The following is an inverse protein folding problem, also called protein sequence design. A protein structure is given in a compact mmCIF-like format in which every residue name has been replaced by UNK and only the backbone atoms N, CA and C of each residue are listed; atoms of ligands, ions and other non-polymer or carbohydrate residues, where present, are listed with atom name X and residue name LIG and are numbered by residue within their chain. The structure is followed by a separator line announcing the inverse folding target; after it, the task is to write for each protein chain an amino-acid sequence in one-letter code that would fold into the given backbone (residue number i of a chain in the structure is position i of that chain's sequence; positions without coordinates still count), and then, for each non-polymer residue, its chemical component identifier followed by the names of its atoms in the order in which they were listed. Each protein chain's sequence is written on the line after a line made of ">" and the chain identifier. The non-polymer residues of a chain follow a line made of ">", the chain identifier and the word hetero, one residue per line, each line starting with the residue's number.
data_IF_472772590171
#
_entry.id   IF_472772590171
#
_cell.length_a   1.000
_cell.length_b   1.000
_cell.length_c   1.000
_cell.angle_alpha   90.00
_cell.angle_beta   90.00
_cell.angle_gamma   90.00
#
_symmetry.space_group_name_H-M   'P 1'
#
loop_
_entity.id
_entity.type
_entity.pdbx_description
1 polymer ?
#
# COMPACT_ATOMS: atom_id res chain seq x y z
N UNK A 1 -19.41 -12.51 -1.92
CA UNK A 1 -18.71 -11.26 -2.19
C UNK A 1 -17.52 -11.44 -2.36
N UNK A 2 -16.35 -11.33 -3.55
CA UNK A 2 -14.96 -11.48 -3.58
C UNK A 2 -14.05 -11.24 -2.35
N UNK A 3 -12.66 -11.60 -2.59
CA UNK A 3 -12.19 -11.07 -1.57
C UNK A 3 -10.75 -10.71 -2.35
N UNK A 4 -10.04 -9.90 -1.83
CA UNK A 4 -8.58 -9.84 -2.51
C UNK A 4 -7.71 -10.00 -0.94
N UNK A 5 -6.54 -10.84 -1.49
CA UNK A 5 -5.24 -10.76 -0.90
C UNK A 5 -4.14 -10.46 -1.23
N UNK A 6 -3.51 -9.31 -0.85
CA UNK A 6 -2.36 -8.63 -1.31
C UNK A 6 -0.79 -9.58 -0.68
N UNK A 7 -0.08 -10.08 -1.38
CA UNK A 7 1.45 -10.27 -0.65
C UNK A 7 2.82 -9.46 -1.02
N UNK A 8 3.01 -9.07 -0.07
CA UNK A 8 4.40 -8.16 0.03
C UNK A 8 5.51 -8.08 0.90
N UNK A 9 6.46 -7.67 0.60
CA UNK A 9 8.34 -8.10 1.16
C UNK A 9 9.13 -7.73 0.30
N UNK A 10 10.17 -7.74 1.05
CA UNK A 10 11.46 -7.37 -0.21
C UNK A 10 11.67 -8.38 -0.92
N UNK A 11 11.84 -7.83 -2.04
CA UNK A 11 12.94 -8.44 -2.98
C UNK A 11 13.48 -9.87 -2.83
N UNK A 12 12.90 -11.28 -3.50
CA UNK A 12 13.94 -12.51 -3.27
C UNK A 12 13.51 -13.22 -1.85
N UNK A 13 12.24 -12.78 -1.49
CA UNK A 13 12.05 -13.15 -0.28
C UNK A 13 11.19 -14.77 -0.35
N UNK A 14 10.89 -14.70 -1.69
CA UNK A 14 9.72 -16.10 -1.93
C UNK A 14 7.91 -15.70 -1.73
N UNK A 15 8.05 -14.49 -2.25
CA UNK A 15 6.68 -13.79 -2.05
C UNK A 15 5.27 -14.40 -3.10
N UNK A 16 6.25 -14.45 -4.50
CA UNK A 16 5.30 -15.14 -5.67
C UNK A 16 5.24 -16.74 -5.18
N UNK A 17 6.31 -17.69 -4.85
CA UNK A 17 6.07 -18.98 -4.10
C UNK A 17 4.81 -18.81 -3.23
N UNK A 18 5.04 -18.35 -2.37
CA UNK A 18 3.62 -18.25 -1.22
C UNK A 18 2.57 -17.92 -1.83
N UNK A 19 2.33 -16.55 -2.43
CA UNK A 19 1.13 -16.60 -3.16
C UNK A 19 0.71 -17.55 -3.94
N UNK A 20 1.14 -18.31 -4.82
CA UNK A 20 1.28 -19.55 -5.66
C UNK A 20 0.59 -20.33 -4.49
N UNK A 21 1.27 -20.54 -3.62
CA UNK A 21 0.36 -21.59 -2.67
C UNK A 21 -0.66 -21.79 -2.05
N UNK A 22 -0.77 -20.21 -1.73
CA UNK A 22 -2.38 -19.95 -1.51
C UNK A 22 -3.21 -19.65 -2.48
N UNK A 23 -2.77 -19.61 -3.90
CA UNK A 23 -4.08 -19.48 -4.98
C UNK A 23 -4.23 -21.50 -5.35
N UNK A 24 -3.49 -22.18 -5.46
CA UNK A 24 -3.45 -23.22 -5.40
C UNK A 24 -4.25 -23.69 -4.19
N UNK A 25 -4.27 -23.37 -3.05
CA UNK A 25 -4.91 -24.26 -1.75
C UNK A 25 -6.89 -23.29 -2.36
N UNK A 26 -6.67 -22.17 -2.34
CA UNK A 26 -7.80 -21.76 -2.55
C UNK A 26 -8.85 -22.59 -3.81
N UNK A 27 -8.10 -22.28 -5.22
CA UNK A 27 -8.61 -23.46 -6.37
C UNK A 27 -9.10 -24.84 -5.58
N UNK A 28 -8.38 -25.43 -5.11
CA UNK A 28 -8.72 -26.62 -4.23
C UNK A 28 -9.47 -27.15 -3.20
N UNK A 29 -10.08 -26.00 -2.80
CA UNK A 29 -11.41 -25.64 -2.47
C UNK A 29 -12.48 -25.16 -2.80
N UNK A 30 -12.74 -24.74 -3.95
CA UNK A 30 -13.50 -24.93 -5.33
C UNK A 30 -13.62 -23.74 -5.52
N UNK A 31 -12.64 -22.33 -4.90
CA UNK A 31 -12.75 -21.15 -5.41
C UNK A 31 -12.33 -21.07 -6.59
N UNK A 32 -13.29 -20.22 -7.18
CA UNK A 32 -12.70 -19.33 -8.63
C UNK A 32 -11.52 -18.29 -8.60
N UNK A 33 -10.33 -18.72 -8.28
CA UNK A 33 -9.22 -17.96 -7.76
C UNK A 33 -8.19 -17.39 -9.38
N UNK A 34 -8.19 -16.19 -9.11
CA UNK A 34 -7.76 -15.33 -9.51
C UNK A 34 -5.59 -15.10 -9.10
N UNK A 35 -4.46 -15.62 -9.61
CA UNK A 35 -3.63 -14.96 -8.88
C UNK A 35 -3.11 -14.09 -10.06
N UNK A 36 -2.66 -12.72 -9.76
CA UNK A 36 -2.31 -11.62 -10.38
C UNK A 36 -0.89 -11.08 -10.35
N UNK A 37 0.00 -10.94 -11.15
CA UNK A 37 1.09 -10.18 -10.67
C UNK A 37 1.07 -8.45 -11.12
N UNK A 38 1.48 -8.03 -9.80
CA UNK A 38 1.86 -6.36 -10.91
C UNK A 38 3.07 -6.08 -10.30
N UNK A 39 4.03 -7.17 -10.27
CA UNK A 39 5.31 -6.42 -10.08
C UNK A 39 5.86 -6.59 -11.55
N UNK A 40 6.45 -5.68 -11.81
CA UNK A 40 7.24 -5.13 -13.26
C UNK A 40 8.17 -6.10 -13.93
N UNK A 41 8.91 -7.11 -13.29
CA UNK A 41 9.39 -8.09 -13.40
C UNK A 41 8.41 -9.63 -13.10
N UNK A 42 7.48 -9.86 -13.98
CA UNK A 42 6.47 -10.83 -13.40
C UNK A 42 6.99 -12.01 -13.37
N UNK A 43 6.59 -13.42 -12.49
CA UNK A 43 7.27 -14.49 -12.60
C UNK A 43 6.39 -15.70 -12.33
N UNK A 44 5.55 -15.62 -12.26
CA UNK A 44 4.18 -16.47 -12.42
C UNK A 44 4.40 -17.27 -13.59
N UNK A 45 4.75 -16.95 -14.59
CA UNK A 45 4.81 -18.00 -15.61
C UNK A 45 6.09 -18.73 -15.74
N UNK A 46 7.38 -18.32 -15.26
CA UNK A 46 8.18 -19.46 -14.28
C UNK A 46 8.04 -20.38 -13.89
N UNK A 47 6.83 -19.48 -12.65
CA UNK A 47 6.70 -20.43 -11.54
C UNK A 47 5.63 -21.88 -11.85
N UNK A 48 5.33 -21.31 -12.28
CA UNK A 48 3.63 -22.77 -13.09
C UNK A 48 4.26 -23.31 -14.17
N UNK A 49 5.31 -22.56 -14.92
CA UNK A 49 6.05 -23.23 -15.97
C UNK A 49 4.93 -23.33 -17.68
N UNK A 50 4.28 -22.10 -17.53
CA UNK A 50 3.17 -21.46 -18.53
C UNK A 50 2.99 -20.21 -18.91
N UNK A 51 3.25 -20.31 -20.14
CA UNK A 51 2.84 -18.96 -20.64
C UNK A 51 1.78 -18.27 -20.34
N UNK A 52 2.22 -17.11 -19.87
CA UNK A 52 1.23 -15.99 -19.17
C UNK A 52 1.51 -14.46 -19.48
N UNK A 53 0.28 -13.68 -19.21
CA UNK A 53 0.65 -12.46 -19.84
C UNK A 53 -0.56 -11.41 -19.96
N UNK A 54 -0.69 -10.26 -20.38
CA UNK A 54 -2.27 -9.64 -19.75
C UNK A 54 -3.26 -9.87 -19.78
N UNK A 55 -4.11 -11.00 -20.26
CA UNK A 55 -5.26 -11.96 -20.07
C UNK A 55 -5.06 -12.74 -19.02
N UNK A 56 -6.19 -13.55 -18.34
CA UNK A 56 -6.20 -14.54 -17.79
C UNK A 56 -6.33 -16.13 -18.58
N UNK A 57 -5.24 -16.74 -18.25
CA UNK A 57 -4.60 -17.88 -18.31
C UNK A 57 -5.45 -19.15 -17.19
N UNK A 58 -5.89 -20.20 -17.63
CA UNK A 58 -6.52 -21.32 -16.78
C UNK A 58 -5.14 -21.75 -16.35
N UNK A 59 -4.70 -22.40 -15.00
CA UNK A 59 -3.52 -23.28 -14.86
C UNK A 59 -4.08 -23.90 -13.92
N UNK A 60 -5.04 -24.74 -13.87
CA UNK A 60 -6.05 -26.12 -13.32
C UNK A 60 -7.65 -25.64 -13.09
N UNK A 61 -7.79 -26.30 -12.63
CA UNK A 61 -9.05 -25.87 -12.19
C UNK A 61 -9.30 -25.45 -10.96
N UNK A 62 -10.17 -24.38 -11.43
CA UNK A 62 -10.89 -22.88 -10.42
C UNK A 62 -9.46 -21.72 -10.40
N UNK A 63 -8.13 -22.16 -10.86
CA UNK A 63 -6.99 -21.64 -11.05
C UNK A 63 -6.97 -20.28 -12.19
N UNK A 64 -6.36 -19.67 -12.54
CA UNK A 64 -6.18 -18.53 -13.34
C UNK A 64 -4.85 -17.83 -12.88
N UNK A 65 -4.28 -17.63 -13.85
CA UNK A 65 -3.10 -16.70 -13.72
C UNK A 65 -2.86 -15.21 -14.60
N UNK A 66 -2.50 -14.29 -14.13
CA UNK A 66 -2.56 -13.33 -14.88
C UNK A 66 -1.51 -11.52 -14.36
N UNK A 67 -0.52 -11.46 -15.07
CA UNK A 67 0.33 -10.71 -15.66
C UNK A 67 0.32 -9.44 -16.39
N UNK A 68 -0.24 -8.57 -15.51
CA UNK A 68 -0.61 -6.77 -15.87
C UNK A 68 0.71 -6.63 -16.13
N UNK A 69 0.47 -5.56 -17.27
CA UNK A 69 1.32 -4.76 -18.17
C UNK A 69 0.80 -3.75 -17.71
N UNK A 70 1.63 -2.39 -16.85
CA UNK A 70 1.16 -1.13 -16.37
C UNK A 70 1.08 -0.23 -18.05
N UNK A 71 2.14 -0.53 -18.77
CA UNK A 71 2.08 0.64 -19.85
C UNK A 71 0.86 0.39 -20.91
N UNK A 72 0.91 -0.94 -21.08
CA UNK A 72 -0.65 -1.17 -21.87
C UNK A 72 -1.84 -0.98 -21.16
N UNK A 73 -2.03 -0.94 -19.90
CA UNK A 73 -3.12 0.06 -18.98
C UNK A 73 -3.53 1.34 -19.27
N UNK A 74 -2.27 1.76 -19.18
CA UNK A 74 -2.14 3.60 -19.37
C UNK A 74 -2.74 3.61 -20.87
N UNK A 75 -2.23 3.35 -21.75
CA UNK A 75 -2.74 3.50 -23.17
C UNK A 75 -3.92 3.38 -22.97
N UNK A 76 -4.48 2.07 -23.01
CA UNK A 76 -6.28 1.17 -23.56
C UNK A 76 -7.07 2.39 -22.37
N UNK A 77 -6.58 2.52 -21.36
CA UNK A 77 -7.73 3.50 -20.48
C UNK A 77 -7.62 5.09 -20.13
N UNK A 78 -6.84 5.35 -20.34
CA UNK A 78 -5.81 7.00 -20.37
C UNK A 78 -5.23 7.53 -21.47
N UNK A 79 -5.76 7.43 -22.76
CA UNK A 79 -5.29 7.49 -23.69
C UNK A 79 -4.86 9.29 -23.77
N UNK A 80 -6.07 10.50 -23.42
CA UNK A 80 -5.53 11.50 -23.27
C UNK A 80 -4.56 12.52 -22.18
N UNK A 81 -4.94 11.46 -21.37
CA UNK A 81 -3.57 12.03 -20.16
C UNK A 81 -2.21 11.65 -20.52
N UNK A 82 -2.04 10.55 -21.14
CA UNK A 82 -1.02 9.82 -21.93
C UNK A 82 -0.73 10.68 -23.08
N UNK A 83 -1.41 11.30 -23.89
CA UNK A 83 -1.22 12.53 -24.82
C UNK A 83 -0.86 14.04 -24.30
N UNK A 84 -1.62 13.90 -22.84
CA UNK A 84 -1.25 15.49 -22.45
C UNK A 84 -0.08 15.71 -21.80
N UNK A 85 0.41 14.12 -21.24
CA UNK A 85 1.59 14.11 -20.49
C UNK A 85 3.00 14.34 -21.33
N UNK A 86 2.40 13.64 -22.33
CA UNK A 86 3.81 14.02 -23.70
C UNK A 86 3.82 15.20 -23.98
N UNK A 87 2.52 15.90 -24.15
CA UNK A 87 2.75 17.17 -24.80
C UNK A 87 3.30 18.39 -23.60
N UNK A 88 3.43 18.40 -22.40
CA UNK A 88 3.80 18.79 -21.55
C UNK A 88 5.24 18.80 -21.68
N UNK A 89 5.61 17.76 -21.04
CA UNK A 89 6.97 17.59 -21.07
C UNK A 89 7.72 17.45 -22.59
N UNK A 90 7.56 17.05 -23.73
CA UNK A 90 8.01 17.22 -25.23
C UNK A 90 8.41 18.81 -25.17
N UNK A 91 7.67 20.11 -24.58
CA UNK A 91 7.59 21.23 -25.18
C UNK A 91 8.68 21.94 -24.28
N UNK A 92 8.93 21.35 -22.88
CA UNK A 92 9.80 21.96 -22.23
C UNK A 92 11.53 21.95 -22.94
N UNK A 93 11.60 21.36 -23.50
CA UNK A 93 13.02 21.65 -24.23
C UNK A 93 13.98 20.39 -23.15
N UNK A 94 13.65 19.58 -22.44
CA UNK A 94 14.38 18.37 -22.33
C UNK A 94 14.39 17.27 -23.33
N UNK A 95 15.45 17.29 -23.74
CA UNK A 95 16.08 16.72 -25.08
C UNK A 95 15.42 15.22 -24.64
N UNK A 96 14.36 15.05 -25.11
CA UNK A 96 13.54 13.68 -25.06
C UNK A 96 13.48 13.04 -26.45
N UNK A 97 14.59 13.20 -27.64
CA UNK A 97 14.16 13.02 -29.18
C UNK A 97 14.30 11.35 -29.20
N UNK A 98 14.59 10.55 -28.09
CA UNK A 98 14.70 9.05 -27.84
C UNK A 98 13.66 8.45 -27.10
N UNK A 99 12.52 9.63 -26.37
CA UNK A 99 11.60 8.97 -25.52
C UNK A 99 10.39 8.27 -27.03
N UNK A 100 10.65 6.73 -27.34
CA UNK A 100 9.98 5.84 -27.87
C UNK A 100 8.14 6.01 -26.94
N UNK A 101 7.26 5.82 -27.38
CA UNK A 101 5.76 5.33 -26.79
C UNK A 101 5.61 5.08 -25.31
N UNK A 102 7.04 5.38 -24.37
CA UNK A 102 7.16 4.55 -23.02
C UNK A 102 7.22 5.82 -22.00
N UNK A 103 6.36 6.71 -22.11
CA UNK A 103 6.42 8.09 -20.86
C UNK A 103 5.61 7.90 -20.04
N UNK A 104 5.82 7.18 -18.98
CA UNK A 104 4.96 6.67 -17.90
C UNK A 104 5.62 7.77 -17.03
N UNK A 105 4.72 8.27 -15.63
CA UNK A 105 5.83 8.67 -14.65
C UNK A 105 5.79 7.95 -13.75
N UNK A 106 7.66 7.54 -13.24
CA UNK A 106 8.32 6.80 -12.44
C UNK A 106 7.35 6.57 -11.63
N UNK A 107 6.69 5.34 -11.02
CA UNK A 107 5.98 5.27 -10.13
C UNK A 107 4.41 5.18 -9.83
N UNK A 108 3.93 5.45 -11.17
CA UNK A 108 2.41 5.17 -11.26
C UNK A 108 1.94 3.86 -11.68
N UNK A 109 3.57 3.53 -12.58
CA UNK A 109 2.90 1.93 -13.31
C UNK A 109 1.75 1.08 -12.35
N UNK A 110 2.52 0.81 -11.23
CA UNK A 110 1.49 0.05 -10.48
C UNK A 110 0.31 0.48 -9.66
N UNK A 111 0.28 1.46 -9.68
CA UNK A 111 -1.07 2.23 -9.82
C UNK A 111 -2.09 1.53 -10.70
N UNK A 112 -1.85 1.79 -11.90
CA UNK A 112 -2.98 1.22 -12.99
C UNK A 112 -3.14 -0.20 -12.68
N UNK A 113 -2.04 -1.33 -12.01
CA UNK A 113 -2.16 -2.70 -11.89
C UNK A 113 -3.21 -2.73 -10.93
N UNK A 114 -3.40 -1.76 -10.15
CA UNK A 114 -4.05 -1.51 -8.68
C UNK A 114 -5.50 -1.61 -9.16
N UNK A 115 -6.14 -0.47 -9.76
CA UNK A 115 -7.02 0.13 -10.77
C UNK A 115 -7.81 -1.05 -11.58
N UNK A 116 -6.75 -1.54 -12.55
CA UNK A 116 -7.41 -2.86 -12.92
C UNK A 116 -7.75 -4.30 -11.89
N UNK A 117 -6.96 -4.19 -10.68
CA UNK A 117 -7.24 -5.45 -9.56
C UNK A 117 -8.74 -4.83 -9.50
N UNK A 118 -8.94 -3.51 -9.06
CA UNK A 118 -10.80 -3.37 -8.65
C UNK A 118 -11.51 -3.60 -9.49
N UNK A 119 -11.19 -2.94 -10.82
CA UNK A 119 -12.27 -3.67 -11.75
C UNK A 119 -12.43 -5.23 -11.74
N UNK A 120 -11.49 -5.89 -11.95
CA UNK A 120 -11.62 -7.16 -12.25
C UNK A 120 -12.60 -7.48 -10.68
N UNK A 121 -11.87 -6.96 -9.21
CA UNK A 121 -13.03 -7.25 -8.40
C UNK A 121 -14.42 -6.93 -8.17
N UNK A 122 -14.64 -6.02 -9.16
CA UNK A 122 -15.87 -5.08 -9.40
C UNK A 122 -16.99 -6.11 -10.74
N UNK A 123 -15.76 -6.92 -11.04
CA UNK A 123 -16.85 -7.78 -12.19
C UNK A 123 -17.41 -8.78 -11.51
N UNK A 124 -16.80 -9.61 -10.19
CA UNK A 124 -17.46 -10.51 -9.58
C UNK A 124 -17.37 -11.94 -9.89
N UNK A 125 -16.12 -11.82 -10.93
CA UNK A 125 -15.76 -13.05 -11.62
C UNK A 125 -15.14 -14.11 -11.05
N UNK A 126 -14.50 -13.37 -9.94
CA UNK A 126 -13.52 -14.41 -8.99
C UNK A 126 -13.99 -14.52 -7.65
N UNK A 127 -13.76 -15.55 -6.96
CA UNK A 127 -14.00 -15.50 -5.12
C UNK A 127 -13.41 -15.04 -4.71
N UNK A 128 -12.06 -15.10 -5.41
CA UNK A 128 -11.00 -14.42 -4.44
C UNK A 128 -9.58 -14.30 -5.69
N UNK A 129 -9.20 -12.88 -5.02
CA UNK A 129 -7.72 -12.18 -6.21
C UNK A 129 -6.73 -12.51 -5.26
N UNK A 130 -5.80 -13.29 -5.42
CA UNK A 130 -4.07 -12.85 -4.59
C UNK A 130 -3.54 -12.06 -5.56
N UNK A 131 -2.93 -11.07 -4.54
CA UNK A 131 -2.39 -10.11 -5.67
C UNK A 131 -0.52 -10.46 -5.34
N UNK A 132 0.47 -10.34 -5.88
CA UNK A 132 1.76 -10.82 -5.86
C UNK A 132 2.50 -9.17 -6.35
N UNK A 133 2.73 -8.69 -4.84
CA UNK A 133 2.69 -7.05 -5.36
C UNK A 133 4.64 -7.36 -5.85
N UNK A 134 5.00 -6.42 -5.91
CA UNK A 134 6.34 -5.62 -6.05
C UNK A 134 6.95 -5.25 -5.04
N UNK A 135 8.48 -5.41 -4.72
CA UNK A 135 9.10 -5.37 -3.34
C UNK A 135 8.10 -3.93 -2.43
N UNK A 136 8.28 -3.99 -0.98
CA UNK A 136 7.81 -3.16 -0.23
C UNK A 136 7.49 -1.80 -0.21
N UNK A 137 8.94 -1.40 -0.66
CA UNK A 137 8.69 0.17 -0.91
C UNK A 137 8.23 0.86 -2.00
N UNK A 138 8.31 -0.25 -2.89
CA UNK A 138 7.60 0.67 -4.58
C UNK A 138 5.70 0.37 -3.45
N UNK A 139 5.54 -1.13 -2.94
CA UNK A 139 3.88 -1.18 -2.74
C UNK A 139 3.54 -0.57 -1.64
N UNK A 140 4.11 -0.07 -1.10
CA UNK A 140 3.75 0.99 0.26
C UNK A 140 3.60 2.43 -0.51
N UNK A 141 4.60 2.51 -1.25
CA UNK A 141 4.39 3.97 -2.00
C UNK A 141 2.96 3.92 -2.98
N UNK A 142 2.39 2.85 -3.32
CA UNK A 142 1.35 2.85 -3.78
C UNK A 142 0.33 2.73 -3.12
N UNK A 143 0.21 2.33 -2.01
CA UNK A 143 -1.03 2.29 -1.23
C UNK A 143 -0.82 3.53 -0.49
N UNK A 144 0.28 4.39 -0.47
CA UNK A 144 -0.13 5.80 -0.17
C UNK A 144 -0.56 7.04 -1.07
N UNK A 145 -0.63 6.32 -2.60
CA UNK A 145 -1.02 7.12 -3.83
C UNK A 145 -2.40 7.72 -3.59
N UNK A 146 -3.09 7.26 -3.62
CA UNK A 146 -4.86 7.56 -3.41
C UNK A 146 -5.17 8.64 -2.76
N UNK A 147 -4.28 8.56 -1.34
CA UNK A 147 -4.88 9.85 -0.15
C UNK A 147 -3.92 10.88 -0.41
N UNK A 148 -3.07 10.48 -1.05
CA UNK A 148 -1.74 12.02 -1.57
C UNK A 148 -2.77 12.61 -2.36
N UNK A 149 -3.62 12.22 -3.58
CA UNK A 149 -3.46 12.63 -4.91
C UNK A 149 -5.18 12.96 -4.83
N UNK A 150 -5.72 12.15 -3.61
CA UNK A 150 -7.22 12.63 -3.15
C UNK A 150 -6.97 14.15 -2.72
N UNK A 151 -6.26 14.30 -1.77
CA UNK A 151 -5.65 15.29 -1.05
C UNK A 151 -5.21 16.81 -1.96
N UNK A 152 -4.98 16.56 -2.75
CA UNK A 152 -4.21 17.22 -4.00
C UNK A 152 -5.36 17.37 -4.88
N UNK A 153 -6.04 16.73 -5.33
CA UNK A 153 -7.60 17.33 -6.38
C UNK A 153 -8.56 17.88 -5.36
N UNK A 154 -8.29 17.66 -3.99
CA UNK A 154 -9.50 18.65 -3.30
C UNK A 154 -9.37 20.13 -3.13
N UNK A 155 -7.59 20.28 -2.28
CA UNK A 155 -6.91 21.43 -2.36
C UNK A 155 -6.62 21.81 -3.99
N UNK A 156 -6.45 21.73 -4.98
CA UNK A 156 -5.50 22.50 -6.17
C UNK A 156 -6.40 21.83 -7.28
N UNK A 157 -7.18 21.39 -7.56
CA UNK A 157 -8.33 20.64 -8.35
C UNK A 157 -9.12 21.71 -9.21
N UNK A 158 -10.04 22.43 -8.42
CA UNK A 158 -10.66 23.35 -8.67
C UNK A 158 -10.36 24.78 -9.43
N UNK A 159 -8.86 24.93 -8.79
CA UNK A 159 -8.17 26.04 -9.20
C UNK A 159 -7.75 25.84 -10.36
N UNK A 160 -6.80 24.55 -10.83
CA UNK A 160 -6.27 24.46 -11.92
C UNK A 160 -7.09 24.06 -12.61
N UNK A 161 -8.50 23.43 -12.93
CA UNK A 161 -9.79 23.90 -13.73
C UNK A 161 -9.80 24.70 -14.09
N UNK A 162 -10.14 25.83 -13.55
CA UNK A 162 -10.57 27.33 -13.87
C UNK A 162 -9.52 27.65 -14.75
N UNK A 163 -8.10 27.73 -13.93
CA UNK A 163 -6.99 28.34 -14.80
C UNK A 163 -7.13 27.45 -16.14
N UNK A 164 -6.69 26.50 -16.23
CA UNK A 164 -6.18 25.77 -17.64
C UNK A 164 -7.65 26.00 -18.49
N UNK A 165 -9.01 26.46 -17.77
CA UNK A 165 -10.01 26.91 -19.13
C UNK A 165 -9.47 28.39 -19.54
N UNK A 166 -9.04 29.19 -18.82
CA UNK A 166 -8.92 30.57 -18.67
C UNK A 166 -7.50 31.05 -19.51
N UNK A 167 -6.45 30.01 -19.01
CA UNK A 167 -5.34 30.15 -19.72
C UNK A 167 -5.26 29.57 -20.91
N UNK A 168 -5.64 28.27 -21.21
CA UNK A 168 -5.03 27.19 -21.82
C UNK A 168 -5.28 28.16 -23.73
N UNK A 169 -6.12 29.07 -24.26
CA UNK A 169 -5.96 29.77 -25.70
C UNK A 169 -5.07 30.54 -25.12
N UNK A 170 -4.32 31.23 -24.52
CA UNK A 170 -3.62 32.16 -24.57
C UNK A 170 -2.04 31.42 -24.22
N UNK A 171 -1.48 30.27 -23.70
CA UNK A 171 -0.48 29.62 -23.15
C UNK A 171 0.32 29.26 -24.59
N UNK A 172 -0.80 28.38 -25.55
CA UNK A 172 -0.70 28.04 -26.10
C UNK A 172 0.04 29.08 -27.07
N UNK A 173 -0.24 30.49 -27.74
CA UNK A 173 0.18 31.15 -28.23
C UNK A 173 1.32 32.32 -27.48
N UNK A 174 1.13 32.01 -26.48
CA UNK A 174 2.51 33.48 -25.58
C UNK A 174 3.48 32.40 -25.02
N UNK A 175 3.33 31.26 -24.38
CA UNK A 175 4.34 30.31 -24.05
C UNK A 175 4.88 29.06 -24.84
N UNK A 176 4.27 28.61 -25.83
CA UNK A 176 4.70 27.50 -26.55
C UNK A 176 3.73 26.29 -25.54
N UNK A 177 3.37 26.51 -24.67
CA UNK A 177 3.34 25.22 -23.48
C UNK A 177 1.45 24.51 -24.23
N UNK A 178 1.72 23.50 -24.27
CA UNK A 178 0.09 23.25 -24.55
C UNK A 178 -0.27 22.39 -23.13
N UNK A 179 -1.28 23.46 -22.74
CA UNK A 179 -2.15 23.09 -21.50
C UNK A 179 -3.16 21.61 -21.92
N UNK A 180 -3.27 20.68 -20.73
CA UNK A 180 -4.34 19.60 -21.01
C UNK A 180 -5.71 20.03 -21.82
N UNK A 181 -6.14 19.63 -22.71
CA UNK A 181 -7.61 19.48 -22.85
C UNK A 181 -8.41 19.41 -21.71
N UNK A 182 -9.78 19.36 -22.37
CA UNK A 182 -10.91 19.14 -21.77
C UNK A 182 -11.17 17.52 -21.32
N UNK A 183 -10.65 17.11 -21.71
CA UNK A 183 -11.02 15.24 -22.00
C UNK A 183 -10.02 14.82 -21.19
N UNK A 184 -8.53 15.54 -21.02
CA UNK A 184 -7.97 14.95 -20.75
C UNK A 184 -7.93 15.27 -18.87
N UNK A 185 -9.01 16.66 -18.65
CA UNK A 185 -9.12 16.92 -17.30
C UNK A 185 -10.05 15.96 -16.80
N UNK A 186 -11.39 15.20 -17.58
CA UNK A 186 -12.31 14.75 -17.45
C UNK A 186 -11.43 12.92 -16.93
N UNK A 187 -10.65 12.54 -17.81
CA UNK A 187 -9.77 11.18 -17.33
C UNK A 187 -9.42 11.67 -16.34
N UNK A 188 -8.81 12.34 -15.64
CA UNK A 188 -8.08 13.18 -14.54
C UNK A 188 -8.76 12.90 -13.21
N UNK A 189 -10.41 13.51 -13.48
CA UNK A 189 -11.04 13.45 -12.72
C UNK A 189 -11.74 12.05 -12.56
N UNK A 190 -12.31 11.27 -13.41
CA UNK A 190 -12.75 9.86 -13.20
C UNK A 190 -11.03 9.08 -12.75
N UNK A 191 -10.05 9.51 -13.37
CA UNK A 191 -9.02 8.48 -12.71
C UNK A 191 -9.06 8.74 -10.30
N UNK A 192 -9.32 10.25 -10.28
CA UNK A 192 -9.53 10.51 -9.12
C UNK A 192 -10.34 9.73 -8.19
N UNK A 193 -11.62 9.69 -9.14
CA UNK A 193 -13.14 8.58 -8.20
C UNK A 193 -12.07 7.58 -7.77
N UNK A 194 -11.63 6.75 -9.13
CA UNK A 194 -11.48 5.72 -9.23
C UNK A 194 -10.25 5.13 -7.92
N UNK A 195 -9.69 5.98 -7.97
CA UNK A 195 -8.35 6.10 -6.67
C UNK A 195 -8.81 6.05 -5.56
N UNK A 196 -10.07 7.12 -5.03
CA UNK A 196 -10.68 7.24 -3.75
C UNK A 196 -11.08 6.06 -3.63
N UNK A 197 -12.30 5.28 -4.83
CA UNK A 197 -12.67 3.69 -4.71
C UNK A 197 -12.04 2.53 -4.18
N UNK A 198 -10.95 2.52 -5.03
CA UNK A 198 -9.69 1.55 -4.75
C UNK A 198 -9.30 1.46 -3.45
N UNK A 199 -9.10 3.03 -2.51
CA UNK A 199 -8.43 3.18 -1.69
C UNK A 199 -9.33 2.64 -0.65
N UNK A 200 -11.03 2.90 -0.70
CA UNK A 200 -12.31 2.06 0.24
C UNK A 200 -12.08 0.75 -0.11
N UNK A 201 -11.91 0.39 -1.24
CA UNK A 201 -11.70 -1.44 -1.14
C UNK A 201 -10.38 -2.15 -0.50
N UNK A 202 -9.19 -1.49 -0.47
CA UNK A 202 -8.42 -1.52 -0.32
C UNK A 202 -8.26 -1.84 1.60
N UNK A 203 -8.91 -1.05 2.01
CA UNK A 203 -8.46 -0.77 3.41
C UNK A 203 -9.96 -1.42 4.43
N UNK A 204 -11.07 -1.94 3.47
CA UNK A 204 -11.92 -2.79 3.92
C UNK A 204 -11.85 -4.24 4.32
N UNK A 205 -11.51 -4.26 6.02
CA UNK A 205 -11.36 -5.56 5.92
C UNK A 205 -11.82 -6.87 6.17
N UNK A 206 -13.34 -6.52 5.69
CA UNK A 206 -13.80 -7.36 4.87
C UNK A 206 -13.74 -8.20 3.54
N UNK A 207 -12.94 -6.94 3.04
CA UNK A 207 -12.90 -7.15 1.59
C UNK A 207 -11.02 -7.70 0.68
N UNK A 208 -10.58 -6.89 1.62
CA UNK A 208 -8.74 -7.01 0.87
C UNK A 208 -7.92 -7.34 2.99
N UNK A 209 -7.04 -7.67 2.00
CA UNK A 209 -5.97 -7.80 3.52
C UNK A 209 -4.60 -8.09 3.66
N UNK A 210 -3.15 -7.84 3.50
CA UNK A 210 -2.26 -7.76 2.97
C UNK A 210 -1.57 -8.80 4.05
N UNK A 211 -0.59 -9.48 3.55
CA UNK A 211 0.36 -10.60 4.10
C UNK A 211 1.67 -10.21 3.68
N UNK A 212 2.66 -10.18 4.61
CA UNK A 212 4.03 -10.19 4.93
C UNK A 212 4.93 -10.95 4.94
N UNK A 213 5.93 -11.39 3.48
CA UNK A 213 6.74 -12.28 3.48
C UNK A 213 8.39 -11.61 3.48
N UNK A 214 8.93 -12.59 4.58
CA UNK A 214 9.99 -12.14 5.18
C UNK A 214 10.95 -13.43 5.12
N UNK A 215 12.39 -12.95 5.41
CA UNK A 215 13.49 -13.76 5.48
C UNK A 215 13.79 -13.68 7.17
N UNK A 216 14.56 -14.08 7.94
CA UNK A 216 14.94 -14.31 9.18
C UNK A 216 16.18 -13.15 9.33
N UNK A 217 16.70 -12.52 8.25
CA UNK A 217 17.77 -11.38 8.35
C UNK A 217 17.58 -10.23 8.48
N UNK A 218 18.51 -9.75 9.29
CA UNK A 218 18.40 -8.20 9.93
C UNK A 218 17.72 -7.23 9.00
N UNK A 219 18.36 -7.36 7.78
CA UNK A 219 18.27 -6.29 6.97
C UNK A 219 16.68 -6.30 6.54
N UNK A 220 16.09 -7.56 6.69
CA UNK A 220 14.69 -8.10 6.19
C UNK A 220 13.74 -7.93 6.99
N UNK A 221 14.20 -8.33 8.00
CA UNK A 221 13.25 -8.45 9.49
C UNK A 221 13.26 -6.36 9.49
N UNK A 222 14.44 -5.57 9.56
CA UNK A 222 13.95 -4.47 9.72
C UNK A 222 12.95 -3.59 8.80
N UNK A 223 12.85 -4.18 7.48
CA UNK A 223 12.19 -3.24 6.31
C UNK A 223 10.90 -4.06 6.56
N UNK A 224 10.87 -5.48 7.28
CA UNK A 224 9.15 -5.95 7.55
C UNK A 224 8.44 -5.53 8.57
N UNK A 225 9.30 -4.90 9.37
CA UNK A 225 8.55 -4.23 10.61
C UNK A 225 8.48 -2.94 10.07
N UNK A 226 9.35 -2.44 9.47
CA UNK A 226 8.87 -0.84 8.86
C UNK A 226 7.66 -0.76 7.96
N UNK A 227 7.65 -1.85 7.39
CA UNK A 227 6.04 -2.26 6.41
C UNK A 227 5.17 -2.10 6.77
N UNK A 228 5.16 -3.42 8.07
CA UNK A 228 3.74 -3.41 9.04
C UNK A 228 3.25 -2.17 9.87
N UNK A 229 4.41 -1.39 10.56
CA UNK A 229 3.78 0.46 11.18
C UNK A 229 3.31 0.93 9.94
N UNK A 230 4.14 0.78 8.79
CA UNK A 230 3.21 1.51 7.51
C UNK A 230 2.21 1.57 7.10
N UNK A 231 1.72 -0.06 7.34
CA UNK A 231 0.80 -0.68 6.66
C UNK A 231 -1.01 0.25 7.80
N UNK A 232 -0.01 -0.16 9.22
CA UNK A 232 -1.32 -0.35 10.19
C UNK A 232 -1.26 1.54 10.13
N UNK A 233 -0.27 2.48 10.04
CA UNK A 233 -0.16 3.93 9.72
C UNK A 233 -1.42 4.09 8.40
N UNK A 234 -1.27 3.67 7.78
CA UNK A 234 -2.66 3.73 6.91
C UNK A 234 -3.76 3.13 6.63
N UNK A 235 -3.80 1.93 7.53
CA UNK A 235 -4.93 1.66 7.89
C UNK A 235 -5.22 0.43 7.16
N UNK A 236 -4.23 -0.29 6.50
CA UNK A 236 -4.72 -1.15 6.05
C UNK A 236 -4.14 -2.86 6.90
N UNK A 237 -5.04 -3.70 6.34
CA UNK A 237 -5.29 -4.92 7.65
C UNK A 237 -4.03 -5.76 7.13
N UNK A 238 -3.73 -6.03 8.37
CA UNK A 238 -2.49 -7.42 8.23
C UNK A 238 -2.59 -8.41 8.63
N UNK A 239 -2.79 -9.39 7.72
CA UNK A 239 -3.30 -10.89 8.26
C UNK A 239 -2.72 -12.08 8.24
N UNK A 240 -1.83 -11.29 8.02
CA UNK A 240 -0.01 -12.88 8.62
C UNK A 240 1.41 -12.29 8.36
N UNK A 241 2.38 -12.90 8.46
CA UNK A 241 3.55 -12.71 8.40
C UNK A 241 3.98 -14.22 8.18
N UNK A 242 4.96 -14.40 7.29
CA UNK A 242 5.33 -15.68 6.85
C UNK A 242 7.03 -15.73 6.34
N UNK A 243 7.50 -16.40 7.37
CA UNK A 243 9.20 -16.55 7.60
C UNK A 243 9.54 -17.11 6.63
N UNK A 244 10.16 -17.35 5.79
CA UNK A 244 10.25 -18.10 4.71
C UNK A 244 11.79 -18.23 4.93
N UNK A 245 12.47 -19.30 4.24
CA UNK A 245 14.01 -19.85 4.69
C UNK A 245 14.57 -20.16 5.81
N UNK A 246 13.66 -20.78 6.42
CA UNK A 246 14.59 -20.97 8.07
C UNK A 246 15.29 -22.54 8.22
N UNK A 247 15.97 -22.11 8.06
CA UNK A 247 17.69 -23.28 8.28
C UNK A 247 16.72 -24.35 9.38
N UNK A 248 16.86 -25.57 9.10
CA UNK A 248 16.93 -26.74 10.14
C UNK A 248 17.76 -26.92 11.40
N UNK A 249 17.40 -27.19 12.37
CA UNK A 249 18.00 -27.19 13.64
C UNK A 249 19.35 -27.80 13.63
N UNK A 250 19.55 -29.08 12.77
CA UNK A 250 20.65 -28.91 12.59
C UNK A 250 21.46 -29.19 10.78
N UNK A 251 21.86 -28.12 10.60
CA UNK A 251 22.14 -27.80 8.96
C UNK A 251 23.42 -28.57 9.01
N UNK A 252 23.92 -29.26 9.35
CA UNK A 252 24.86 -30.26 8.95
C UNK A 252 26.50 -29.56 9.24
N UNK A 253 26.69 -28.22 9.29
CA UNK A 253 27.83 -27.42 9.40
C UNK A 253 27.88 -26.20 10.44
N UNK A 254 29.16 -26.28 11.25
CA UNK A 254 29.45 -24.82 11.98
C UNK A 254 29.14 -24.01 11.46
N UNK A 255 29.13 -23.77 10.13
CA UNK A 255 28.82 -22.18 9.41
C UNK A 255 27.02 -22.23 9.38
N UNK A 256 26.67 -23.17 8.93
CA UNK A 256 25.06 -23.22 9.29
C UNK A 256 24.50 -23.07 10.55
N UNK A 257 24.91 -23.87 11.55
CA UNK A 257 24.47 -23.78 12.51
C UNK A 257 24.58 -22.40 13.06
N UNK A 258 25.77 -21.62 13.17
CA UNK A 258 25.94 -20.32 13.51
C UNK A 258 25.17 -18.85 12.76
N UNK A 259 24.52 -19.60 11.54
CA UNK A 259 23.65 -18.38 10.78
C UNK A 259 22.11 -19.18 11.54
N UNK A 260 21.69 -20.02 11.61
CA UNK A 260 20.63 -20.62 12.61
C UNK A 260 20.52 -20.16 13.80
N UNK A 261 21.54 -19.84 14.56
CA UNK A 261 21.29 -19.02 15.74
C UNK A 261 21.15 -17.71 15.43
N UNK A 262 21.63 -17.11 14.96
CA UNK A 262 21.17 -15.40 14.14
C UNK A 262 19.66 -15.55 13.71
N UNK A 263 19.50 -16.64 12.88
CA UNK A 263 17.33 -16.66 12.48
C UNK A 263 16.92 -17.06 13.69
N UNK A 264 17.15 -17.44 15.04
CA UNK A 264 15.79 -17.98 15.77
C UNK A 264 16.09 -16.16 16.67
N UNK A 265 17.29 -15.65 16.48
CA UNK A 265 17.37 -14.25 16.91
C UNK A 265 16.07 -13.52 16.37
N UNK A 266 16.27 -13.34 15.31
CA UNK A 266 15.62 -12.69 14.41
C UNK A 266 13.96 -13.00 14.20
N UNK A 267 13.80 -14.11 14.34
CA UNK A 267 12.21 -15.12 14.31
C UNK A 267 11.80 -14.41 15.64
N UNK A 268 12.44 -14.93 16.87
CA UNK A 268 11.92 -13.96 18.38
C UNK A 268 11.48 -12.21 17.97
N UNK A 269 12.42 -11.65 17.47
CA UNK A 269 12.00 -10.67 17.08
C UNK A 269 10.99 -10.17 16.45
N UNK A 270 10.43 -10.71 14.99
CA UNK A 270 9.66 -10.68 14.28
C UNK A 270 7.95 -11.04 15.25
N UNK A 271 8.28 -12.28 15.82
CA UNK A 271 7.02 -12.50 16.93
C UNK A 271 6.28 -11.63 18.18
N UNK A 272 7.54 -10.83 18.72
CA UNK A 272 7.50 -9.88 19.67
C UNK A 272 6.53 -8.85 19.02
N UNK A 273 7.38 -8.02 17.42
CA UNK A 273 6.53 -7.41 16.51
C UNK A 273 4.97 -7.47 15.88
N UNK A 274 4.78 -8.64 16.01
CA UNK A 274 3.77 -9.41 14.97
C UNK A 274 2.80 -9.87 16.05
N UNK A 275 2.96 -9.68 17.52
CA UNK A 275 2.10 -10.13 18.36
C UNK A 275 0.60 -9.78 17.88
N UNK A 276 0.06 -10.50 18.03
CA UNK A 276 -1.88 -10.62 17.60
C UNK A 276 -1.99 -10.96 16.23
N UNK A 277 -1.02 -11.15 15.70
CA UNK A 277 -1.46 -11.92 14.02
C UNK A 277 -0.49 -12.98 13.96
N UNK A 278 -1.57 -14.19 12.88
CA UNK A 278 -0.36 -15.14 12.69
C UNK A 278 0.84 -15.58 11.85
N UNK A 279 1.78 -15.74 12.26
CA UNK A 279 3.03 -16.39 11.90
C UNK A 279 3.02 -17.60 11.40
N UNK A 280 3.63 -17.68 10.03
CA UNK A 280 3.63 -18.75 9.60
C UNK A 280 5.26 -19.11 9.61
N UNK A 281 5.75 -19.74 9.79
CA UNK A 281 7.03 -20.47 9.67
C UNK A 281 7.41 -21.40 8.17
N UNK A 282 8.59 -21.07 7.68
CA UNK A 282 8.73 -21.54 6.31
C UNK A 282 9.96 -22.55 6.33
N UNK A 283 10.38 -23.57 6.21
CA UNK A 283 11.60 -24.08 6.27
C UNK A 283 12.19 -23.69 5.25
N UNK A 284 13.33 -23.72 4.82
CA UNK A 284 14.22 -23.57 3.67
C UNK A 284 14.27 -24.89 2.87
N UNK A 285 13.81 -24.88 1.72
CA UNK A 285 13.34 -26.00 0.96
C UNK A 285 14.85 -26.36 0.04
N UNK A 286 15.53 -27.56 -0.08
CA UNK A 286 16.60 -28.07 -0.55
C UNK A 286 16.41 -27.68 -1.64
N UNK A 287 15.72 -27.71 -2.72
CA UNK A 287 15.21 -26.95 -4.25
C UNK A 287 14.47 -25.71 -4.58
N UNK A 288 14.36 -25.37 -5.85
CA UNK A 288 13.33 -24.04 -6.26
C UNK A 288 12.30 -24.83 -6.30
N UNK A 289 11.30 -23.95 -6.21
CA UNK A 289 9.70 -24.38 -5.58
C UNK A 289 9.64 -23.26 -7.37
N UNK A 290 9.46 -24.60 -8.47
CA UNK A 290 8.85 -24.38 -9.58
C UNK A 290 7.65 -25.50 -10.40
N UNK A 291 7.45 -25.15 -10.88
CA UNK A 291 6.19 -26.25 -11.50
C UNK A 291 5.61 -26.36 -10.65
N UNK A 292 4.23 -26.47 -10.75
CA UNK A 292 2.94 -27.24 -10.09
C UNK A 292 2.90 -27.94 -9.24
N UNK A 293 3.65 -29.32 -9.10
CA UNK A 293 3.82 -30.35 -8.07
C UNK A 293 4.57 -29.57 -6.80
N UNK A 294 5.67 -28.74 -7.15
CA UNK A 294 6.40 -28.15 -5.74
C UNK A 294 5.67 -27.18 -5.18
N UNK A 295 4.95 -26.21 -6.28
CA UNK A 295 3.41 -25.51 -5.38
C UNK A 295 3.25 -25.94 -4.56
N UNK A 296 2.33 -27.36 -5.33
CA UNK A 296 1.27 -27.93 -4.70
C UNK A 296 2.18 -28.42 -2.83
N UNK A 297 3.76 -29.07 -3.10
CA UNK A 297 4.41 -29.43 -1.55
C UNK A 297 4.20 -28.77 -0.70
N UNK A 298 4.86 -27.27 -1.13
CA UNK A 298 4.65 -25.94 -0.30
C UNK A 298 3.41 -25.72 0.11
N UNK A 299 2.01 -25.67 -0.73
CA UNK A 299 0.86 -25.83 -0.35
C UNK A 299 0.70 -26.35 1.45
N UNK A 300 0.77 -27.47 0.55
CA UNK A 300 0.89 -28.73 1.92
C UNK A 300 1.09 -28.76 3.15
N UNK A 301 2.73 -28.15 3.06
CA UNK A 301 3.34 -27.97 4.46
C UNK A 301 3.12 -27.03 5.11
N UNK A 302 2.98 -25.71 4.00
CA UNK A 302 2.67 -24.31 4.88
C UNK A 302 1.64 -24.76 5.29
N UNK A 303 0.55 -24.00 4.55
CA UNK A 303 -1.22 -24.07 4.97
C UNK A 303 -1.45 -25.36 5.40
N UNK A 304 -1.17 -26.61 5.06
CA UNK A 304 -1.91 -28.25 5.92
C UNK A 304 -3.54 -27.56 5.67
N UNK A 305 -3.99 -27.83 6.93
CA UNK A 305 -5.28 -28.15 7.34
C UNK A 305 -5.93 -26.55 7.98
N UNK A 306 -5.07 -25.56 8.28
CA UNK A 306 -5.22 -23.90 8.26
C UNK A 306 -6.25 -23.41 7.60
N UNK A 307 -6.86 -22.64 8.02
CA UNK A 307 -8.13 -22.20 7.43
C UNK A 307 -7.27 -20.80 6.96
N UNK A 308 -6.10 -20.76 6.23
CA UNK A 308 -5.45 -18.89 6.34
C UNK A 308 -6.56 -18.62 5.39
N UNK A 309 -6.65 -18.65 4.57
CA UNK A 309 -7.66 -17.97 3.14
C UNK A 309 -9.21 -17.56 4.31
N UNK A 310 -9.51 -17.79 5.39
CA UNK A 310 -10.60 -16.97 5.81
C UNK A 310 -10.27 -16.00 7.32
N UNK A 311 -9.03 -16.62 7.57
CA UNK A 311 -8.52 -15.73 8.77
C UNK A 311 -8.69 -13.98 8.35
N UNK A 312 -9.38 -13.90 9.41
CA UNK A 312 -9.75 -12.16 9.41
C UNK A 312 -9.29 -11.73 10.89
N UNK A 313 -7.78 -10.95 10.42
CA UNK A 313 -7.88 -9.88 11.80
C UNK A 313 -8.06 -9.03 11.74
N UNK A 314 -9.21 -8.14 12.66
CA UNK A 314 -9.86 -6.87 12.64
C UNK A 314 -8.90 -6.53 13.73
N UNK A 315 -8.29 -5.02 13.26
CA UNK A 315 -7.07 -4.75 14.16
C UNK A 315 -8.11 -3.43 14.17
N UNK A 316 -8.26 -2.20 15.49
CA UNK A 316 -8.51 -1.11 15.29
C UNK A 316 -7.13 -0.07 15.29
N UNK A 317 -6.99 0.22 13.80
CA UNK A 317 -5.90 1.05 13.97
C UNK A 317 -5.95 2.37 14.40
N UNK A 318 -7.24 2.40 13.96
CA UNK A 318 -7.41 4.20 14.57
C UNK A 318 -8.70 4.30 15.21
N UNK A 319 -8.79 5.14 16.62
CA UNK A 319 -9.98 4.92 17.72
C UNK A 319 -10.02 6.51 18.29
N UNK A 320 -10.79 6.93 17.48
CA UNK A 320 -11.06 8.31 18.22
C UNK A 320 -11.91 8.24 19.50
N UNK A 321 -11.86 8.97 20.81
CA UNK A 321 -11.87 8.59 22.00
C UNK A 321 -12.54 9.67 22.80
N UNK A 322 -13.60 10.19 23.80
CA UNK A 322 -13.79 11.13 24.83
C UNK A 322 -13.34 10.56 25.31
N UNK A 323 -12.07 11.85 25.87
CA UNK A 323 -12.18 11.84 27.47
C UNK A 323 -12.10 13.00 28.23
N UNK A 324 -11.63 13.37 29.12
CA UNK A 324 -12.10 14.26 30.35
C UNK A 324 -11.01 15.17 30.02
N UNK A 325 -11.63 16.24 29.27
CA UNK A 325 -11.21 18.11 29.13
C UNK A 325 -11.20 17.71 27.66
N UNK A 326 -11.73 16.74 27.01
CA UNK A 326 -11.38 17.11 25.31
C UNK A 326 -11.41 15.38 24.19
N UNK A 327 -10.39 14.87 23.54
CA UNK A 327 -10.32 13.62 22.82
C UNK A 327 -9.33 13.26 22.50
N UNK A 328 -9.09 12.23 22.60
CA UNK A 328 -7.75 11.26 22.29
C UNK A 328 -8.10 10.52 20.45
N UNK A 329 -6.94 10.88 20.13
CA UNK A 329 -6.46 9.60 18.83
C UNK A 329 -5.77 8.38 19.20
N UNK A 330 -5.91 7.75 19.05
CA UNK A 330 -4.72 6.96 19.38
C UNK A 330 -5.10 6.03 17.74
N UNK A 331 -3.79 5.60 17.80
CA UNK A 331 -3.37 5.28 16.25
C UNK A 331 -2.07 4.22 16.62
N UNK A 332 -2.22 3.02 16.39
CA UNK A 332 -1.52 1.41 15.82
C UNK A 332 -0.19 2.04 15.28
N UNK A 333 0.91 2.06 15.72
CA UNK A 333 2.36 2.14 15.26
C UNK A 333 2.77 0.95 15.56
N UNK A 334 3.03 0.03 15.46
CA UNK A 334 4.21 -1.60 16.24
C UNK A 334 5.35 -0.72 15.84
N UNK A 335 6.25 -1.12 16.82
CA UNK A 335 8.07 -0.85 16.63
C UNK A 335 8.72 0.63 16.25
N UNK A 336 7.08 1.60 16.14
CA UNK A 336 7.77 3.17 16.72
C UNK A 336 8.24 3.53 17.83
N UNK A 337 9.48 4.17 17.33
CA UNK A 337 9.95 5.37 18.91
C UNK A 337 9.54 6.47 18.49
N UNK A 338 9.37 7.11 19.70
CA UNK A 338 8.88 8.57 20.02
C UNK A 338 9.52 9.42 19.19
N UNK A 339 11.16 9.21 19.08
CA UNK A 339 11.88 9.75 18.41
C UNK A 339 11.88 9.84 16.73
N UNK A 340 10.93 8.89 16.31
CA UNK A 340 10.64 8.76 15.15
C UNK A 340 9.89 9.30 14.42
N UNK A 341 8.80 9.81 14.96
CA UNK A 341 7.41 10.48 14.97
C UNK A 341 7.47 12.02 15.28
N UNK A 342 6.91 12.51 14.59
CA UNK A 342 6.86 14.28 14.51
C UNK A 342 5.31 14.02 14.18
N UNK A 343 4.74 14.95 14.75
CA UNK A 343 2.61 15.61 15.07
C UNK A 343 2.34 16.69 15.10
N UNK A 344 2.05 17.14 14.24
CA UNK A 344 1.42 18.68 13.97
C UNK A 344 0.28 19.08 13.30
N UNK A 345 -0.25 20.06 13.76
CA UNK A 345 -1.82 20.35 13.14
C UNK A 345 -1.52 21.78 12.12
N UNK A 346 -2.47 21.23 11.29
CA UNK A 346 -2.53 22.42 10.49
C UNK A 346 -4.33 22.85 10.45
N UNK A 347 -4.83 24.12 10.58
CA UNK A 347 -6.40 23.78 10.77
C UNK A 347 -6.84 22.53 11.33
N UNK A 348 -7.79 22.18 10.05
CA UNK A 348 -8.52 20.59 10.52
C UNK A 348 -7.57 19.52 10.42
N UNK A 349 -6.63 19.66 9.92
CA UNK A 349 -5.74 18.31 9.76
C UNK A 349 -4.52 18.05 10.22
N UNK A 350 -4.24 17.23 11.06
CA UNK A 350 -3.37 16.48 11.96
C UNK A 350 -2.27 15.67 10.75
N UNK A 351 -0.74 16.13 10.71
CA UNK A 351 0.15 15.61 10.18
C UNK A 351 0.87 14.64 10.85
N UNK A 352 0.82 13.46 10.75
CA UNK A 352 1.94 12.77 11.49
C UNK A 352 2.69 12.00 10.23
N UNK A 353 4.12 12.51 10.96
CA UNK A 353 5.43 12.29 10.30
C UNK A 353 6.14 10.71 10.66
N UNK A 354 6.51 10.04 10.45
CA UNK A 354 7.17 8.82 10.76
C UNK A 354 8.19 8.74 10.05
N UNK A 355 9.48 9.14 10.11
CA UNK A 355 10.44 8.58 9.31
C UNK A 355 10.60 9.71 7.95
N UNK A 356 10.23 9.15 6.88
CA UNK A 356 9.99 9.62 5.48
C UNK A 356 8.67 9.47 4.77
N UNK A 357 7.60 8.65 5.74
CA UNK A 357 6.53 8.86 5.61
C UNK A 357 5.35 10.15 6.05
N UNK A 358 4.73 10.44 5.81
CA UNK A 358 3.67 11.51 6.17
C UNK A 358 2.41 11.34 5.83
N UNK A 359 1.57 11.35 6.74
CA UNK A 359 0.25 11.29 6.41
C UNK A 359 -1.11 11.79 7.27
N UNK A 360 -1.63 12.98 6.72
CA UNK A 360 -2.22 13.95 6.84
C UNK A 360 -3.78 13.39 7.32
N UNK A 361 -4.37 13.65 8.28
CA UNK A 361 -5.88 12.73 8.54
C UNK A 361 -6.57 13.79 9.08
N UNK A 362 -8.04 14.57 8.32
CA UNK A 362 -8.50 15.18 8.53
C UNK A 362 -9.29 14.96 9.67
N UNK A 363 -9.50 16.04 10.80
CA UNK A 363 -10.13 15.73 11.59
C UNK A 363 -11.78 15.93 11.61
N UNK A 364 -12.77 15.10 12.10
CA UNK A 364 -14.12 14.90 11.97
C UNK A 364 -14.58 16.54 12.69
N UNK A 365 -16.02 17.01 12.46
CA UNK A 365 -16.18 18.18 12.20
C UNK A 365 -16.65 18.34 13.78
N UNK A 366 -16.38 16.91 14.48
CA UNK A 366 -17.19 17.00 16.20
C UNK A 366 -15.75 17.92 16.73
N UNK A 367 -14.24 17.53 16.35
CA UNK A 367 -13.36 18.28 16.84
C UNK A 367 -12.85 19.99 16.16
N UNK A 368 -14.17 20.61 15.30
CA UNK A 368 -13.71 21.74 15.15
C UNK A 368 -13.70 22.71 16.04
N UNK A 369 -12.05 23.44 15.85
CA UNK A 369 -11.44 24.38 17.39
C UNK A 369 -10.34 23.38 18.15
N UNK A 370 -10.72 22.05 17.95
CA UNK A 370 -9.70 21.46 18.86
C UNK A 370 -8.21 21.67 18.29
N UNK A 371 -7.54 21.91 19.08
CA UNK A 371 -6.05 21.88 19.14
C UNK A 371 -5.56 20.39 19.89
N UNK A 372 -4.26 20.55 19.57
CA UNK A 372 -3.09 19.35 19.79
C UNK A 372 -2.87 19.95 21.25
N UNK A 373 -3.18 19.53 22.28
CA UNK A 373 -2.45 19.84 23.60
C UNK A 373 -0.66 18.92 23.54
N UNK A 374 -0.93 17.46 23.49
CA UNK A 374 0.83 16.71 23.48
C UNK A 374 0.33 15.32 22.36
N UNK A 375 1.00 14.86 22.46
CA UNK A 375 1.38 13.50 22.01
C UNK A 375 2.03 12.35 22.64
N UNK A 376 2.12 11.36 22.82
CA UNK A 376 3.02 10.19 22.99
C UNK A 376 3.00 9.06 22.21
N UNK A 377 4.14 8.13 22.84
CA UNK A 377 4.28 6.94 21.76
C UNK A 377 4.91 5.73 22.63
N UNK A 378 3.70 4.91 22.67
CA UNK A 378 3.69 4.40 23.91
C UNK A 378 3.69 2.51 23.47
N UNK A 379 4.03 1.51 23.64
CA UNK A 379 3.63 0.11 23.62
C UNK A 379 2.59 -0.40 22.43
N UNK A 380 3.74 0.87 21.32
CA UNK A 380 3.39 0.36 19.96
C UNK A 380 1.66 1.11 19.25
N UNK A 381 1.76 2.18 20.24
CA UNK A 381 0.61 3.32 19.91
C UNK A 381 1.19 4.42 20.01
N UNK A 382 1.03 5.46 19.17
CA UNK A 382 0.82 6.85 18.66
C UNK A 382 -0.71 6.90 19.85
N UNK A 383 -0.44 7.91 20.95
CA UNK A 383 -1.85 8.42 21.47
C UNK A 383 -1.47 10.27 21.23
N UNK A 384 -2.78 10.72 20.46
CA UNK A 384 -2.72 11.99 20.44
C UNK A 384 -3.75 12.95 21.46
N UNK A 385 -3.53 14.09 22.12
CA UNK A 385 -4.64 14.01 22.61
C UNK A 385 -5.17 15.76 22.55
N UNK A 386 -6.48 16.10 22.27
CA UNK A 386 -7.05 17.36 21.68
C UNK A 386 -7.96 18.05 23.10
N UNK A 387 -7.55 18.63 23.12
CA UNK A 387 -8.97 20.23 24.12
C UNK A 387 -9.22 21.30 22.58
N UNK A 388 -10.90 21.48 23.36
CA UNK A 388 -11.09 23.11 22.81
C UNK A 388 -10.92 24.10 23.83
N UNK A 389 -10.20 24.74 23.13
CA UNK A 389 -9.86 26.09 23.56
C UNK A 389 -11.30 26.20 24.25
N UNK A 390 -11.79 26.62 25.62
CA UNK A 390 -12.61 27.90 25.91
C UNK A 390 -13.28 28.84 25.35
N UNK A 391 -14.22 29.07 24.30
CA UNK A 391 -14.55 30.29 24.43
C UNK A 391 -14.40 31.45 25.27
N UNK A 392 -13.63 32.08 25.24
CA UNK A 392 -13.18 33.60 26.34
C UNK A 392 -12.23 33.59 27.06
N UNK A 393 -11.28 34.03 26.35
CA UNK A 393 -10.22 34.74 26.63
C UNK A 393 -9.84 35.99 25.95
N UNK A 394 -10.80 37.30 25.53
CA UNK A 394 -10.67 38.35 24.98
C UNK A 394 -9.49 38.56 25.39
N UNK A 395 -8.50 39.09 24.48
CA UNK A 395 -7.17 40.58 24.72
C UNK A 395 -8.27 41.94 24.79
N UNK A 396 -8.58 41.77 25.97
CA UNK A 396 -9.27 43.05 26.16
C UNK A 396 -7.89 43.78 27.54
N UNK A 397 -6.78 44.11 26.98
CA UNK A 397 -6.04 45.03 27.85
C UNK A 397 -4.94 45.51 27.19
N UNK A 398 -5.19 46.30 26.76
CA UNK A 398 -3.78 47.67 26.52
C UNK A 398 -4.18 48.77 25.62
N UNK A 399 -4.98 49.21 25.98
CA UNK A 399 -5.32 50.76 25.08
C UNK A 399 -5.75 51.40 26.09
N UNK A 400 -4.75 52.28 27.28
CA UNK A 400 -4.75 53.28 27.84
C UNK A 400 -3.74 53.64 28.78
N UNK A 401 -2.70 54.18 28.10
CA UNK A 401 -2.11 55.67 29.01
C UNK A 401 -0.73 55.64 28.57
N UNK A 402 -0.06 56.88 27.96
CA UNK A 402 0.33 57.88 28.30
C UNK A 402 0.05 58.78 27.38
N UNK A 403 -0.54 60.13 28.39
CA UNK A 403 -0.44 61.46 27.28
C UNK A 403 0.14 62.11 28.46
N UNK A 404 1.72 62.42 28.12
CA UNK A 404 1.85 63.63 28.25
C UNK A 404 3.32 64.15 27.43
#
# INVERSE_FOLDING_TARGET
>A
MGRIIIFTGKGGVGKTSIAAAHAVRAASEGKKTLLVSADMAPNLGDIFETEVGGNAVPAGDNLYLLELDPDQLVRENYPNISKAMRNLFGSSGLALDNLDDEMIIPGFENLFSLLKIRDIYNSGEYDLIIVDCAPTGETLSLLKLPELLSWYMEKFYPVGKTMVRVMAPVSKAKYKVTLPNRKAMNEIEQMHWSLVALQELLKDPDVSSVRLVCTPEKMVVDETKRSYMYLNLYHYQVHGDFINRILPDDAGSDFMNHWGSIQKKYIRELESVFAGIPITRIAWYPHEVRGRAAIQHLCDDVLGDKDILNVRVHTDNEIYEACDGGWSLTIRLPGAAKEDVTVYQHEMDVNIKVNNFNRCIPLPNTLTGAQIDGWDVADGFLRIQFSKKADGQDETAEAGKDGK
#
